data_IF_848685977693
#
_entry.id   IF_848685977693
#
_cell.length_a   1.000
_cell.length_b   1.000
_cell.length_c   1.000
_cell.angle_alpha   90.00
_cell.angle_beta   90.00
_cell.angle_gamma   90.00
#
_symmetry.space_group_name_H-M   'P 1'
#
loop_
_entity.id
_entity.type
_entity.pdbx_description
1 polymer ?
#
# COMPACT_ATOMS: atom_id res chain seq x y z
N UNK A 1 2.20 -40.46 -25.46
CA UNK A 1 3.72 -40.57 -25.48
C UNK A 1 4.10 -39.79 -23.93
N UNK A 2 4.79 -40.40 -23.77
CA UNK A 2 5.41 -40.30 -22.20
C UNK A 2 6.10 -38.42 -21.89
N UNK A 3 5.68 -38.09 -20.35
CA UNK A 3 6.13 -37.17 -20.12
C UNK A 3 7.61 -36.60 -20.41
N UNK A 4 8.03 -35.15 -20.48
CA UNK A 4 8.71 -34.81 -19.05
C UNK A 4 8.46 -33.96 -18.32
N UNK A 5 8.56 -33.57 -17.41
CA UNK A 5 8.33 -32.64 -16.21
C UNK A 5 9.60 -31.52 -16.04
N UNK A 6 9.88 -30.99 -16.63
CA UNK A 6 10.62 -29.40 -15.75
C UNK A 6 10.74 -28.98 -14.47
N UNK A 7 11.00 -29.08 -13.73
CA UNK A 7 10.75 -28.89 -12.55
C UNK A 7 11.32 -27.28 -12.23
N UNK A 8 10.17 -26.31 -12.80
CA UNK A 8 10.52 -25.31 -12.47
C UNK A 8 10.34 -24.87 -10.65
N UNK A 9 11.46 -24.27 -10.47
CA UNK A 9 11.74 -23.89 -9.22
C UNK A 9 10.78 -23.33 -8.96
N UNK A 10 9.79 -23.15 -7.83
CA UNK A 10 8.92 -22.05 -7.07
C UNK A 10 9.73 -20.89 -6.36
N UNK A 11 9.89 -19.98 -7.19
CA UNK A 11 10.64 -19.18 -6.99
C UNK A 11 10.20 -18.90 -4.92
N UNK A 12 10.43 -18.62 -3.83
CA UNK A 12 10.41 -18.70 -2.67
C UNK A 12 9.43 -17.21 -2.33
N UNK A 13 8.64 -17.60 -1.55
CA UNK A 13 7.41 -16.78 -1.19
C UNK A 13 8.54 -15.78 -0.16
N UNK A 14 8.58 -14.44 -0.21
CA UNK A 14 9.15 -13.04 0.53
C UNK A 14 8.42 -13.27 1.59
N UNK A 15 8.72 -13.16 3.06
CA UNK A 15 7.83 -12.95 3.95
C UNK A 15 8.80 -11.36 3.93
N UNK A 16 7.62 -10.30 4.20
CA UNK A 16 8.03 -9.03 4.71
C UNK A 16 8.18 -8.79 5.55
N UNK A 17 9.10 -9.71 7.10
CA UNK A 17 10.04 -9.09 8.15
C UNK A 17 10.63 -11.08 8.13
N UNK A 18 11.42 -10.75 9.14
CA UNK A 18 12.36 -11.69 9.13
C UNK A 18 13.54 -11.19 10.71
N UNK A 19 13.48 -12.53 11.79
CA UNK A 19 14.66 -12.94 12.11
C UNK A 19 14.44 -14.56 12.32
N UNK A 20 14.84 -15.37 11.16
CA UNK A 20 15.21 -16.93 10.88
C UNK A 20 15.16 -17.44 12.02
N UNK A 21 13.62 -18.66 12.04
CA UNK A 21 13.71 -19.71 12.68
C UNK A 21 12.38 -20.98 11.50
N UNK A 22 13.02 -21.84 11.40
CA UNK A 22 12.20 -22.90 10.85
C UNK A 22 11.31 -23.92 11.85
N UNK A 23 10.32 -23.51 11.01
CA UNK A 23 8.78 -25.09 11.26
C UNK A 23 7.97 -25.46 10.58
N UNK A 24 7.91 -26.37 10.31
CA UNK A 24 7.21 -27.13 9.47
C UNK A 24 5.61 -26.27 9.19
N UNK A 25 4.70 -26.50 7.90
CA UNK A 25 4.38 -25.64 7.47
C UNK A 25 2.80 -25.94 8.07
N UNK A 26 1.77 -24.96 8.88
CA UNK A 26 0.52 -24.87 9.47
C UNK A 26 -0.31 -25.47 8.53
N UNK A 27 -1.11 -26.38 9.02
CA UNK A 27 -2.35 -26.94 8.17
C UNK A 27 -2.95 -25.61 7.66
N UNK A 28 -3.44 -26.20 6.12
CA UNK A 28 -4.44 -25.64 5.83
C UNK A 28 -5.51 -24.08 6.49
N UNK A 29 -5.01 -23.06 5.83
CA UNK A 29 -5.98 -21.98 6.25
C UNK A 29 -6.92 -22.31 6.13
N UNK A 30 -8.10 -21.83 6.73
CA UNK A 30 -9.96 -21.67 6.87
C UNK A 30 -10.07 -21.04 5.11
N UNK A 31 -11.06 -20.72 4.35
CA UNK A 31 -11.29 -20.99 3.34
C UNK A 31 -11.77 -19.32 3.25
N UNK A 32 -10.13 -18.26 3.33
CA UNK A 32 -10.15 -17.07 3.10
C UNK A 32 -11.13 -16.39 1.82
N UNK A 33 -11.88 -15.16 1.74
CA UNK A 33 -12.24 -15.08 0.48
C UNK A 33 -10.79 -14.71 -0.38
N UNK A 34 -10.94 -15.28 -1.64
CA UNK A 34 -9.73 -14.94 -2.50
C UNK A 34 -10.41 -13.85 -3.74
N UNK A 35 -9.87 -12.84 -3.62
CA UNK A 35 -10.48 -11.63 -4.69
C UNK A 35 -9.21 -11.50 -5.65
N UNK A 36 -9.99 -11.72 -7.10
CA UNK A 36 -8.93 -11.49 -8.25
C UNK A 36 -8.96 -10.12 -8.65
N UNK A 37 -8.02 -9.55 -8.76
CA UNK A 37 -7.62 -8.44 -9.14
C UNK A 37 -6.33 -7.98 -9.75
N UNK A 38 -5.91 -6.82 -10.82
CA UNK A 38 -5.34 -7.49 -11.82
C UNK A 38 -3.78 -6.72 -10.90
N UNK A 39 -3.80 -5.61 -10.14
CA UNK A 39 -2.94 -5.14 -9.38
C UNK A 39 -3.29 -4.27 -7.86
N UNK A 40 -2.05 -5.31 -7.09
CA UNK A 40 -2.09 -4.47 -6.04
C UNK A 40 -0.97 -3.85 -5.58
N UNK A 41 -1.34 -2.90 -4.77
CA UNK A 41 -0.45 -1.68 -4.67
C UNK A 41 -0.83 -2.00 -2.67
N UNK A 42 0.74 -1.96 -2.47
CA UNK A 42 1.33 -2.51 -1.45
C UNK A 42 1.45 -1.02 -0.40
N UNK A 43 1.28 -0.15 0.29
CA UNK A 43 1.34 0.61 1.01
C UNK A 43 0.73 1.89 0.64
N UNK A 44 0.02 2.51 1.27
CA UNK A 44 -0.60 3.85 1.03
C UNK A 44 0.07 5.29 1.53
N UNK A 45 1.40 5.07 1.61
CA UNK A 45 2.33 6.37 1.39
C UNK A 45 2.42 7.27 0.14
N UNK A 46 2.98 8.01 0.10
CA UNK A 46 3.22 8.74 -0.91
C UNK A 46 3.38 8.29 -2.31
N UNK A 47 4.44 7.13 -2.43
CA UNK A 47 4.39 6.39 -3.53
C UNK A 47 3.43 5.78 -3.61
N UNK A 48 2.72 4.94 -3.06
CA UNK A 48 1.52 4.25 -3.64
C UNK A 48 0.21 4.87 -3.53
N UNK A 49 0.09 6.15 -3.06
CA UNK A 49 -1.10 7.00 -3.99
C UNK A 49 -0.24 7.51 -5.19
N UNK A 50 0.63 7.93 -5.36
CA UNK A 50 0.82 8.31 -6.42
C UNK A 50 0.77 6.94 -7.76
N UNK A 51 1.59 6.36 -7.30
CA UNK A 51 1.22 4.82 -8.09
C UNK A 51 -0.48 4.58 -8.92
N UNK A 52 -1.46 4.47 -7.69
CA UNK A 52 -2.59 4.53 -7.55
C UNK A 52 -3.47 5.45 -8.26
N UNK A 53 -2.82 6.52 -8.59
CA UNK A 53 -3.62 7.49 -9.29
C UNK A 53 -3.17 7.87 -10.52
N UNK A 54 -2.09 7.27 -11.19
CA UNK A 54 -1.76 7.08 -12.30
C UNK A 54 -2.42 5.48 -13.54
N UNK A 55 -2.48 4.56 -11.99
CA UNK A 55 -3.51 3.68 -12.81
C UNK A 55 -4.77 3.54 -12.78
N UNK A 56 -5.42 4.76 -12.03
CA UNK A 56 -6.51 5.11 -12.12
C UNK A 56 -6.71 5.99 -13.94
N UNK A 57 -5.63 6.59 -13.76
CA UNK A 57 -5.67 7.64 -15.07
C UNK A 57 -5.30 6.79 -16.45
N UNK A 58 -4.44 5.66 -16.18
CA UNK A 58 -4.94 4.60 -17.40
C UNK A 58 -6.28 4.12 -17.49
N UNK A 59 -6.85 4.69 -16.80
CA UNK A 59 -8.47 3.36 -17.38
C UNK A 59 -8.27 1.96 -16.35
N UNK A 60 -7.67 1.95 -15.57
CA UNK A 60 -7.88 -0.03 -14.53
C UNK A 60 -9.21 1.16 -13.73
N UNK A 61 -10.21 -0.05 -13.70
CA UNK A 61 -11.36 0.01 -12.76
C UNK A 61 -10.80 0.12 -10.97
N UNK A 62 -11.09 1.06 -10.63
CA UNK A 62 -11.21 0.49 -9.13
C UNK A 62 -11.61 -0.84 -8.18
N UNK A 63 -11.03 -1.21 -7.85
CA UNK A 63 -11.71 -2.68 -6.69
C UNK A 63 -11.21 -4.07 -7.94
N UNK A 64 -11.46 -3.66 -9.01
CA UNK A 64 -11.39 -4.80 -9.95
C UNK A 64 -10.21 -4.97 -10.83
N UNK A 65 -9.49 -3.66 -11.37
CA UNK A 65 -8.23 -3.34 -12.22
C UNK A 65 -7.25 -3.55 -10.88
N UNK A 66 -7.47 -2.90 -9.63
CA UNK A 66 -6.39 -2.02 -8.80
C UNK A 66 -6.97 -1.93 -7.27
N UNK A 67 -5.99 -2.52 -6.55
CA UNK A 67 -6.20 -2.11 -5.09
C UNK A 67 -5.47 -1.78 -4.43
N UNK A 68 -5.30 -0.78 -3.37
CA UNK A 68 -4.40 -0.25 -2.84
C UNK A 68 -4.39 -0.61 -1.43
N UNK A 69 -3.44 -1.11 -0.75
CA UNK A 69 -3.67 -2.08 0.67
C UNK A 69 -2.85 -1.90 1.70
N UNK A 70 -2.71 -0.65 2.57
CA UNK A 70 -2.22 0.01 3.90
C UNK A 70 -2.45 -0.54 5.09
N UNK A 71 -1.05 -0.61 5.75
CA UNK A 71 -1.10 -1.30 7.24
C UNK A 71 -1.58 -0.13 8.22
N UNK A 72 -1.79 1.03 7.63
CA UNK A 72 -1.84 2.23 8.88
C UNK A 72 -3.30 2.29 9.09
N UNK A 73 -3.49 2.82 10.51
CA UNK A 73 -4.63 2.69 10.85
C UNK A 73 -5.40 3.99 10.01
N UNK A 74 -5.29 4.64 9.57
CA UNK A 74 -5.09 5.92 8.97
C UNK A 74 -4.49 6.71 7.45
N UNK A 75 -5.28 7.74 6.94
CA UNK A 75 -3.82 8.27 5.74
C UNK A 75 -2.66 8.33 6.41
N UNK A 76 -1.84 9.17 5.52
CA UNK A 76 -0.43 9.77 5.83
C UNK A 76 0.50 8.56 5.84
N UNK A 77 0.61 7.11 5.56
CA UNK A 77 1.61 6.29 5.62
C UNK A 77 2.47 6.85 6.77
N UNK A 78 3.56 6.67 6.62
CA UNK A 78 4.55 6.50 7.70
C UNK A 78 4.87 8.02 8.16
N UNK A 79 3.75 9.02 7.73
CA UNK A 79 4.04 10.43 7.96
C UNK A 79 3.59 10.72 9.58
N UNK A 80 2.34 10.06 9.78
CA UNK A 80 1.36 10.05 10.86
C UNK A 80 2.31 9.69 12.16
N UNK A 81 3.15 8.53 11.76
CA UNK A 81 4.43 8.71 13.31
C UNK A 81 5.51 8.97 12.90
N UNK A 82 5.71 10.62 12.45
CA UNK A 82 6.84 11.27 12.25
C UNK A 82 6.68 12.24 13.67
N UNK A 83 7.83 12.42 14.37
CA UNK A 83 8.07 12.66 15.95
C UNK A 83 7.29 14.81 16.11
N UNK A 84 7.17 14.51 17.39
CA UNK A 84 6.32 16.10 17.47
C UNK A 84 6.92 17.05 17.39
N UNK A 85 8.09 16.89 17.22
CA UNK A 85 8.99 18.68 16.95
C UNK A 85 9.05 18.65 15.24
N UNK A 86 8.75 17.55 14.33
CA UNK A 86 9.20 18.12 13.09
C UNK A 86 7.74 18.73 12.67
N UNK A 87 7.74 20.00 12.10
CA UNK A 87 6.73 21.12 12.04
C UNK A 87 6.67 20.75 10.50
N UNK A 88 6.22 21.94 9.76
CA UNK A 88 6.10 22.59 8.19
C UNK A 88 7.24 23.66 8.07
N UNK A 89 7.52 23.98 9.20
CA UNK A 89 9.15 24.89 9.15
C UNK A 89 10.20 24.15 9.04
N UNK A 90 10.03 23.29 9.93
CA UNK A 90 11.72 21.88 10.05
C UNK A 90 11.81 21.19 8.86
N UNK A 91 10.42 20.55 8.31
CA UNK A 91 10.36 19.75 7.09
C UNK A 91 11.19 20.06 6.04
N UNK A 92 12.33 18.98 5.23
CA UNK A 92 13.08 18.84 3.99
C UNK A 92 11.91 19.22 2.97
N UNK A 93 10.82 19.63 3.16
CA UNK A 93 9.61 20.18 2.10
C UNK A 93 8.98 18.69 1.96
N UNK A 94 7.76 19.12 1.86
CA UNK A 94 6.52 17.82 1.02
C UNK A 94 6.65 18.21 -0.55
N UNK A 95 6.55 16.86 -0.99
CA UNK A 95 6.37 16.73 -2.20
C UNK A 95 5.00 16.33 -2.64
N UNK A 96 4.54 16.98 -3.43
CA UNK A 96 3.01 17.24 -4.42
C UNK A 96 3.05 16.30 -4.44
N UNK A 97 1.80 15.34 -4.68
CA UNK A 97 0.94 13.89 -5.48
C UNK A 97 0.35 15.04 -6.41
N UNK A 98 0.92 14.04 -7.64
CA UNK A 98 0.47 14.41 -8.97
C UNK A 98 -1.23 14.31 -9.27
N UNK A 99 -1.25 15.98 -9.23
CA UNK A 99 -2.63 15.94 -9.56
C UNK A 99 -3.47 17.11 -8.93
N UNK A 100 -2.83 17.14 -7.74
CA UNK A 100 -3.24 17.69 -6.46
C UNK A 100 -1.93 18.59 -5.44
N UNK A 101 -1.65 19.76 -5.19
CA UNK A 101 -0.64 20.67 -4.64
C UNK A 101 -0.87 20.45 -2.92
N UNK A 102 0.03 20.32 -2.37
CA UNK A 102 -0.55 20.01 -0.89
C UNK A 102 -0.46 21.50 -0.41
N UNK A 103 -0.40 22.93 -0.82
CA UNK A 103 -0.95 23.88 -0.33
C UNK A 103 -2.27 24.26 -0.84
N UNK A 104 -3.42 23.25 -1.97
CA UNK A 104 -5.03 23.13 -2.16
C UNK A 104 -5.30 22.79 -0.66
N UNK A 105 -4.74 22.18 -0.03
CA UNK A 105 -5.37 20.99 1.62
C UNK A 105 -4.55 22.00 2.15
N UNK A 106 -3.80 22.32 2.73
CA UNK A 106 -3.25 22.71 3.62
C UNK A 106 -3.00 24.21 3.53
N UNK A 107 -3.57 25.08 4.42
CA UNK A 107 -2.79 26.71 4.08
C UNK A 107 -1.79 26.80 4.71
N UNK A 108 -0.75 27.73 3.69
CA UNK A 108 0.46 27.73 4.05
C UNK A 108 0.63 28.78 4.47
N UNK A 109 -0.61 29.45 5.77
CA UNK A 109 -0.26 30.24 6.86
C UNK A 109 0.28 29.80 8.07
N UNK A 110 0.14 28.71 8.07
CA UNK A 110 0.09 28.25 9.95
C UNK A 110 1.66 27.14 9.90
N UNK A 111 2.77 27.63 9.27
CA UNK A 111 3.88 26.98 9.56
C UNK A 111 4.78 25.83 10.68
N UNK A 112 3.90 25.85 11.75
CA UNK A 112 4.12 25.39 13.27
C UNK A 112 3.11 24.41 12.93
N UNK A 113 2.44 23.91 12.18
CA UNK A 113 1.74 23.02 12.18
C UNK A 113 2.67 21.48 11.95
N UNK A 114 2.55 20.29 13.29
CA UNK A 114 3.24 19.42 13.03
C UNK A 114 2.68 18.60 11.46
N UNK A 115 4.22 18.03 11.00
CA UNK A 115 4.15 17.06 10.01
C UNK A 115 3.09 16.10 9.81
N UNK A 116 3.27 15.07 11.04
CA UNK A 116 2.19 14.59 11.58
C UNK A 116 0.86 14.64 11.69
N UNK A 117 0.16 15.72 11.61
CA UNK A 117 -0.96 16.49 11.01
C UNK A 117 -1.03 16.33 9.80
N UNK A 118 -0.62 17.62 8.96
CA UNK A 118 -0.91 18.05 8.01
C UNK A 118 -0.69 17.21 6.94
N UNK A 119 0.35 16.11 6.78
CA UNK A 119 0.43 15.03 5.80
C UNK A 119 -0.72 14.31 5.72
N UNK A 120 -1.28 13.51 6.88
CA UNK A 120 -2.27 12.22 6.76
C UNK A 120 -3.90 13.59 6.36
N UNK A 121 -3.86 14.57 6.69
CA UNK A 121 -5.08 15.68 6.13
C UNK A 121 -4.85 15.33 4.51
N UNK A 122 -3.63 15.78 4.17
CA UNK A 122 -3.33 15.64 2.32
C UNK A 122 -3.48 14.70 2.26
N UNK A 123 -3.29 13.61 2.73
CA UNK A 123 -3.20 12.14 1.61
C UNK A 123 -4.59 11.82 2.18
N UNK A 124 -5.46 12.17 3.28
CA UNK A 124 -6.67 12.07 3.01
C UNK A 124 -7.68 12.71 2.28
N UNK A 125 -7.70 13.92 1.99
CA UNK A 125 -7.89 14.62 0.78
C UNK A 125 -7.98 14.14 -0.60
N UNK A 126 -6.48 13.70 -0.59
CA UNK A 126 -6.15 13.28 -1.87
C UNK A 126 -6.88 11.96 -2.12
N UNK A 127 -6.68 11.03 -1.41
CA UNK A 127 -7.56 9.30 -1.64
C UNK A 127 -9.34 10.02 -1.79
N UNK A 128 -9.92 10.73 -1.08
CA UNK A 128 -11.26 11.19 -1.14
C UNK A 128 -11.05 11.80 -2.74
N UNK A 129 -10.80 12.77 -3.04
CA UNK A 129 -10.32 13.21 -4.34
C UNK A 129 -10.45 12.42 -5.54
N UNK A 130 -9.53 11.91 -5.75
CA UNK A 130 -9.46 10.64 -6.46
C UNK A 130 -9.71 9.39 -6.66
N UNK A 131 -11.35 9.10 -5.50
CA UNK A 131 -11.53 8.28 -4.82
C UNK A 131 -10.84 6.58 -5.19
N UNK A 132 -9.46 6.47 -4.59
CA UNK A 132 -8.58 5.41 -4.28
C UNK A 132 -8.91 4.72 -3.96
N UNK A 133 -9.43 2.94 -4.09
CA UNK A 133 -9.58 1.88 -3.32
C UNK A 133 -8.61 1.26 -2.69
N UNK A 134 -8.62 1.97 -1.89
CA UNK A 134 -7.85 1.92 -0.56
C UNK A 134 -8.47 1.34 0.75
N UNK A 135 -7.33 0.30 1.21
CA UNK A 135 -8.17 -0.80 2.57
C UNK A 135 -7.15 -0.36 3.20
N UNK A 136 -7.71 -0.24 4.32
CA UNK A 136 -7.11 -0.31 5.71
C UNK A 136 -8.13 -0.64 7.02
N UNK A 137 -7.74 -0.90 8.32
CA UNK A 137 -6.35 -1.56 8.24
C UNK A 137 -5.93 -3.24 7.83
N UNK A 138 -4.82 -3.17 6.59
CA UNK A 138 -4.87 -4.84 6.06
C UNK A 138 -3.03 -4.69 5.84
N UNK A 139 -2.78 -5.72 6.64
CA UNK A 139 -1.15 -5.84 6.70
C UNK A 139 -0.48 -7.08 5.83
N UNK A 140 -0.22 -6.61 4.80
CA UNK A 140 0.17 -7.63 3.34
C UNK A 140 1.59 -8.29 4.18
N UNK A 141 0.87 -9.97 4.51
CA UNK A 141 1.95 -10.75 5.16
C UNK A 141 3.06 -11.31 4.12
N UNK A 142 2.10 -11.95 3.53
CA UNK A 142 3.30 -12.96 2.14
C UNK A 142 2.81 -12.36 0.76
N UNK A 143 4.17 -12.42 -0.26
CA UNK A 143 3.24 -12.55 -1.21
C UNK A 143 3.86 -13.77 -2.35
N UNK A 144 3.48 -14.67 -3.12
CA UNK A 144 3.83 -15.51 -3.48
C UNK A 144 4.05 -15.70 -4.94
N UNK A 145 4.53 -15.86 -5.86
CA UNK A 145 4.50 -16.11 -7.04
C UNK A 145 3.81 -17.68 -7.69
N UNK A 146 2.71 -17.33 -8.53
CA UNK A 146 2.02 -18.91 -8.72
C UNK A 146 1.89 -18.51 -9.98
N UNK A 147 2.75 -18.77 -10.65
CA UNK A 147 2.96 -19.02 -12.33
C UNK A 147 2.55 -17.40 -12.89
N UNK A 148 1.62 -17.73 -13.44
CA UNK A 148 0.62 -16.76 -14.13
C UNK A 148 0.85 -15.19 -13.06
N UNK A 149 0.47 -15.34 -11.78
CA UNK A 149 -0.02 -14.39 -11.04
C UNK A 149 0.62 -14.43 -9.79
N UNK A 150 0.34 -13.11 -8.55
CA UNK A 150 0.59 -13.24 -7.51
C UNK A 150 -0.41 -13.69 -6.24
N UNK A 151 -0.17 -14.94 -5.51
CA UNK A 151 -0.91 -14.67 -4.40
C UNK A 151 -0.02 -13.90 -3.64
N UNK A 152 -1.19 -12.60 -2.79
CA UNK A 152 -0.92 -11.78 -1.90
C UNK A 152 -1.74 -12.09 -0.04
N UNK A 153 -1.38 -12.28 0.78
CA UNK A 153 -1.94 -13.14 1.66
C UNK A 153 -1.55 -11.73 2.68
N UNK A 154 -3.06 -11.62 3.94
CA UNK A 154 -3.08 -10.22 4.43
C UNK A 154 -3.50 -11.04 6.02
N UNK A 155 -3.41 -10.07 6.99
CA UNK A 155 -4.07 -10.24 8.25
C UNK A 155 -5.57 -10.77 8.10
N UNK A 156 -6.13 -9.75 7.42
CA UNK A 156 -7.65 -9.68 7.29
C UNK A 156 -7.85 -9.41 5.46
N UNK A 157 -8.70 -9.79 5.61
CA UNK A 157 -9.90 -9.94 4.36
C UNK A 157 -10.44 -11.18 4.41
#
# INVERSE_FOLDING_TARGET
MIRLAEATRSRACVPMDSPSTLSSPPNAAAPGVALKVQIVVIGAGQAGLSAAYHLKRLGLAPHKGFVVLDQSPGPGGAWQDRWPSLTLSTVNRIHDLPGMSFSEVIGTDSPEVRASVAVPEYFAAYEKRFELPVYRPVAVKVVCDRHDHFRVETDRI
#
